data_IF_664265193761
#
_entry.id   IF_664265193761
#
_cell.length_a   1.000
_cell.length_b   1.000
_cell.length_c   1.000
_cell.angle_alpha   90.00
_cell.angle_beta   90.00
_cell.angle_gamma   90.00
#
_symmetry.space_group_name_H-M   'P 1'
#
loop_
_entity.id
_entity.type
_entity.pdbx_description
1 polymer ?
#
# COMPACT_ATOMS: atom_id res chain seq x y z
N UNK A 1 -0.26 6.35 28.98
CA UNK A 1 -0.91 4.95 29.73
C UNK A 1 -0.65 3.68 28.46
N UNK A 2 0.13 4.42 27.20
CA UNK A 2 0.74 3.76 26.42
C UNK A 2 1.97 3.00 26.70
N UNK A 3 2.98 2.55 27.43
CA UNK A 3 4.54 2.47 28.41
C UNK A 3 4.07 0.84 28.45
N UNK A 4 3.26 0.79 29.20
CA UNK A 4 2.65 -0.41 30.00
C UNK A 4 2.61 -1.91 29.05
N UNK A 5 2.23 -1.32 27.72
CA UNK A 5 1.33 -2.30 26.71
C UNK A 5 2.69 -2.94 25.68
N UNK A 6 3.42 -2.46 25.62
CA UNK A 6 4.99 -2.39 24.93
C UNK A 6 5.49 -3.49 25.75
N UNK A 7 5.49 -3.54 27.02
CA UNK A 7 6.38 -4.75 27.69
C UNK A 7 5.72 -5.30 27.26
N UNK A 8 4.46 -6.25 27.70
CA UNK A 8 3.68 -7.37 26.69
C UNK A 8 4.86 -8.20 25.29
N UNK A 9 4.50 -6.82 24.16
CA UNK A 9 5.30 -7.33 23.18
C UNK A 9 7.02 -7.75 23.10
N UNK A 10 7.43 -6.94 24.18
CA UNK A 10 8.62 -7.93 24.72
C UNK A 10 8.59 -9.14 25.48
N UNK A 11 7.33 -9.86 26.13
CA UNK A 11 7.36 -11.07 26.66
C UNK A 11 6.84 -11.78 25.98
N UNK A 12 6.43 -11.78 24.40
CA UNK A 12 6.63 -12.60 23.84
C UNK A 12 6.83 -12.71 22.85
N UNK A 13 7.89 -12.68 22.33
CA UNK A 13 9.56 -13.12 21.19
C UNK A 13 8.79 -13.38 19.50
N UNK A 14 8.33 -11.92 19.14
CA UNK A 14 8.48 -12.15 17.45
C UNK A 14 10.15 -11.70 17.61
N UNK A 15 10.55 -12.42 16.52
CA UNK A 15 11.92 -12.45 15.78
C UNK A 15 12.66 -10.71 15.03
N UNK A 16 11.37 -10.38 14.69
CA UNK A 16 11.32 -9.11 13.95
C UNK A 16 10.10 -8.65 13.14
N UNK A 17 10.21 -7.57 12.50
CA UNK A 17 8.73 -6.92 12.26
C UNK A 17 9.02 -6.43 10.92
N UNK A 18 8.07 -6.53 10.15
CA UNK A 18 8.33 -5.73 8.33
C UNK A 18 7.30 -4.52 8.58
N UNK A 19 7.51 -3.60 8.77
CA UNK A 19 6.59 -2.37 8.93
C UNK A 19 6.38 -1.91 7.24
N UNK A 20 5.22 -1.63 6.95
CA UNK A 20 4.33 -1.38 5.66
C UNK A 20 3.18 0.03 6.45
N UNK A 21 4.02 1.34 6.18
CA UNK A 21 2.86 2.42 6.64
C UNK A 21 2.38 3.10 5.63
N UNK A 22 1.04 3.53 6.12
CA UNK A 22 0.62 4.59 5.21
C UNK A 22 1.03 6.10 5.74
N UNK A 23 1.49 7.11 6.73
CA UNK A 23 1.48 7.49 8.01
C UNK A 23 2.48 7.75 8.60
N UNK A 24 3.77 8.87 8.44
CA UNK A 24 4.78 8.76 9.19
C UNK A 24 4.96 9.49 11.01
N UNK A 25 3.94 10.31 11.03
CA UNK A 25 3.69 11.15 12.25
C UNK A 25 3.25 9.76 13.62
N UNK A 26 2.63 9.15 12.80
CA UNK A 26 1.80 7.88 14.18
C UNK A 26 3.06 6.76 13.84
N UNK A 27 4.36 6.67 12.96
CA UNK A 27 5.39 5.75 13.45
C UNK A 27 5.92 5.72 13.95
N UNK A 28 6.97 7.12 13.85
CA UNK A 28 8.10 6.93 14.72
C UNK A 28 7.86 7.20 16.59
N UNK A 29 7.13 7.62 16.99
CA UNK A 29 6.55 7.14 18.44
C UNK A 29 6.47 5.77 18.92
N UNK A 30 5.43 4.90 17.97
CA UNK A 30 4.85 3.73 17.68
C UNK A 30 6.48 3.19 18.04
N UNK A 31 7.78 3.10 17.73
CA UNK A 31 8.71 2.82 17.32
C UNK A 31 10.10 3.41 18.32
N UNK A 32 9.77 3.87 19.14
CA UNK A 32 11.24 4.74 20.07
C UNK A 32 11.65 3.72 20.90
N UNK A 33 10.96 2.68 21.34
CA UNK A 33 10.76 1.92 22.42
C UNK A 33 11.16 0.24 22.49
N UNK A 34 10.96 -0.11 20.66
CA UNK A 34 11.23 -1.29 19.79
C UNK A 34 12.89 -1.42 20.15
N UNK A 35 13.00 -3.04 20.28
CA UNK A 35 14.29 -3.68 20.73
C UNK A 35 14.88 -4.94 19.63
N UNK A 36 13.48 -5.25 19.21
CA UNK A 36 13.39 -6.30 17.91
C UNK A 36 14.03 -5.57 16.83
N UNK A 37 14.37 -6.20 15.61
CA UNK A 37 14.87 -5.95 14.84
C UNK A 37 13.19 -5.89 13.67
N UNK A 38 13.40 -4.44 12.97
CA UNK A 38 12.53 -3.48 12.04
C UNK A 38 13.09 -3.64 10.89
N UNK A 39 12.18 -3.76 9.88
CA UNK A 39 12.30 -3.63 8.61
C UNK A 39 11.21 -2.94 7.88
N UNK A 40 11.49 -1.58 7.76
CA UNK A 40 10.15 -0.66 7.37
C UNK A 40 10.26 -1.06 5.46
N UNK A 41 9.75 -0.51 4.87
CA UNK A 41 9.46 -0.69 3.73
C UNK A 41 8.77 0.45 2.66
N UNK A 42 9.36 0.82 1.47
CA UNK A 42 8.84 1.80 1.01
C UNK A 42 9.09 3.64 1.72
N UNK A 43 9.74 3.55 2.54
CA UNK A 43 9.78 5.23 3.68
C UNK A 43 11.26 5.18 4.40
N UNK A 44 11.86 6.12 4.32
CA UNK A 44 12.93 6.44 5.01
C UNK A 44 12.10 6.98 6.35
N UNK A 45 13.44 6.14 7.28
CA UNK A 45 13.14 6.41 8.65
C UNK A 45 14.78 6.96 9.45
N UNK A 46 13.94 7.69 10.60
CA UNK A 46 15.55 8.46 11.25
C UNK A 46 16.24 6.81 11.54
N UNK A 47 17.57 6.41 11.39
CA UNK A 47 18.75 5.13 11.80
C UNK A 47 18.79 4.93 12.86
N UNK A 48 18.70 3.90 13.63
CA UNK A 48 18.84 3.47 14.50
C UNK A 48 19.74 1.42 14.75
N UNK A 49 19.97 1.78 15.46
CA UNK A 49 20.85 0.25 14.95
C UNK A 49 19.99 -0.77 14.88
N UNK A 50 18.92 -1.72 15.90
CA UNK A 50 17.83 -2.57 15.28
C UNK A 50 16.93 -1.76 14.03
N UNK A 51 17.09 -1.27 13.33
CA UNK A 51 15.93 -0.65 12.44
C UNK A 51 17.03 -0.35 10.94
N UNK A 52 16.35 -1.29 9.96
CA UNK A 52 16.46 -1.12 8.84
C UNK A 52 15.22 -0.61 7.93
N UNK A 53 16.02 -0.45 6.55
CA UNK A 53 14.39 -0.36 5.61
C UNK A 53 15.15 -0.68 4.01
N UNK A 54 13.94 -0.92 3.32
CA UNK A 54 14.63 -1.27 2.05
C UNK A 54 13.21 -0.61 0.90
N UNK A 55 13.99 0.11 0.21
CA UNK A 55 13.24 1.70 -0.20
C UNK A 55 13.85 1.11 -1.81
N UNK A 56 12.69 1.84 -2.29
CA UNK A 56 13.18 2.70 -3.89
C UNK A 56 14.18 4.00 -4.05
N UNK A 57 14.81 3.87 -5.19
CA UNK A 57 15.24 5.01 -5.41
C UNK A 57 14.48 6.21 -6.17
N UNK A 58 13.44 6.62 -5.63
CA UNK A 58 12.33 7.25 -6.18
C UNK A 58 13.01 8.36 -6.96
N UNK A 59 13.83 9.01 -6.09
CA UNK A 59 14.88 10.29 -7.09
C UNK A 59 15.60 10.16 -8.44
N UNK A 60 16.24 9.04 -8.24
CA UNK A 60 16.78 9.02 -9.45
C UNK A 60 15.50 8.44 -10.67
N UNK A 61 14.54 7.60 -10.10
CA UNK A 61 14.04 7.01 -11.23
C UNK A 61 12.99 8.06 -11.52
N UNK A 62 12.94 9.51 -10.75
CA UNK A 62 12.27 10.57 -11.36
C UNK A 62 12.92 11.73 -12.07
N UNK A 63 14.34 11.45 -12.16
CA UNK A 63 14.95 11.92 -12.83
C UNK A 63 15.18 11.30 -14.46
N UNK A 64 15.08 10.28 -14.40
CA UNK A 64 14.92 9.66 -15.60
C UNK A 64 13.71 9.69 -16.16
N UNK A 65 12.90 9.55 -15.25
CA UNK A 65 11.03 10.23 -16.40
C UNK A 65 11.62 12.03 -16.74
N UNK A 66 12.28 12.75 -15.94
CA UNK A 66 12.16 13.90 -16.36
C UNK A 66 13.16 14.08 -17.42
N UNK A 67 14.11 13.22 -17.57
CA UNK A 67 14.89 13.24 -19.06
C UNK A 67 14.10 12.63 -20.21
N UNK A 68 13.52 11.68 -20.01
CA UNK A 68 12.88 10.96 -20.90
C UNK A 68 11.31 11.57 -21.57
N UNK A 69 10.61 12.45 -20.67
CA UNK A 69 10.05 13.31 -21.34
C UNK A 69 10.62 14.63 -22.23
N UNK A 70 11.68 15.14 -21.57
CA UNK A 70 12.21 16.15 -22.18
C UNK A 70 12.77 15.17 -23.60
N UNK A 71 13.61 14.42 -23.46
CA UNK A 71 14.01 13.44 -24.77
C UNK A 71 12.56 13.56 -25.74
N UNK A 72 11.35 13.53 -25.51
CA UNK A 72 10.32 13.42 -25.66
C UNK A 72 9.84 14.68 -26.60
N UNK A 73 10.40 15.87 -26.19
CA UNK A 73 10.23 17.59 -26.52
C UNK A 73 9.18 17.91 -26.10
N UNK A 74 8.70 17.28 -24.69
CA UNK A 74 7.95 18.64 -23.36
C UNK A 74 8.84 19.39 -22.88
N UNK A 75 8.21 20.47 -23.00
CA UNK A 75 8.62 21.98 -22.24
C UNK A 75 8.04 22.33 -21.71
N UNK A 76 6.79 21.79 -21.51
CA UNK A 76 5.52 22.42 -20.00
C UNK A 76 5.07 21.79 -19.39
N UNK A 77 6.08 20.49 -18.85
CA UNK A 77 5.24 19.56 -18.17
C UNK A 77 5.07 20.42 -16.52
N UNK A 78 3.90 19.28 -16.45
CA UNK A 78 3.31 19.31 -15.01
C UNK A 78 3.05 18.23 -14.64
N UNK A 79 2.98 18.36 -12.68
CA UNK A 79 2.85 17.37 -11.96
C UNK A 79 1.72 17.30 -11.57
N UNK A 80 1.02 16.17 -10.94
CA UNK A 80 0.54 15.84 -10.24
C UNK A 80 0.69 14.74 -9.17
N UNK A 81 0.61 14.88 -7.57
CA UNK A 81 1.42 13.77 -6.81
C UNK A 81 0.43 13.71 -5.76
N UNK A 82 0.98 12.83 -4.73
CA UNK A 82 0.18 12.93 -3.28
C UNK A 82 0.93 13.90 -2.37
N UNK A 83 0.22 14.41 -1.09
CA UNK A 83 0.92 14.80 -0.26
C UNK A 83 2.57 14.61 -0.04
N UNK A 84 3.40 15.90 -0.35
CA UNK A 84 5.12 15.98 -0.66
C UNK A 84 5.27 15.59 1.11
N UNK A 85 4.88 15.71 2.16
CA UNK A 85 5.05 15.75 3.26
C UNK A 85 5.63 14.43 3.75
N UNK A 86 5.45 13.12 3.36
CA UNK A 86 6.01 11.98 2.80
C UNK A 86 6.92 11.82 2.41
N UNK A 87 8.12 10.75 2.41
CA UNK A 87 9.45 10.42 2.03
C UNK A 87 9.27 9.55 0.34
N UNK A 88 8.34 9.35 -0.12
CA UNK A 88 8.20 8.61 -1.70
C UNK A 88 7.54 9.56 -2.22
N UNK A 89 6.67 10.98 -2.04
CA UNK A 89 6.40 11.48 -2.41
C UNK A 89 6.98 12.80 -3.08
N UNK A 90 7.83 13.33 -1.72
CA UNK A 90 8.91 13.67 -1.73
C UNK A 90 10.40 13.94 -3.07
N UNK A 91 10.68 12.92 -2.34
CA UNK A 91 11.80 11.77 -3.63
C UNK A 91 11.41 12.13 -5.04
N UNK A 92 10.04 11.83 -4.96
CA UNK A 92 9.83 12.02 -6.74
C UNK A 92 9.87 13.29 -6.96
N UNK A 93 9.07 14.13 -6.14
CA UNK A 93 9.11 15.49 -6.35
C UNK A 93 10.44 16.43 -6.64
N UNK A 94 11.05 15.97 -5.88
CA UNK A 94 12.68 16.47 -5.81
C UNK A 94 13.29 15.86 -7.25
N UNK A 95 13.40 14.84 -7.35
CA UNK A 95 13.99 14.25 -8.49
C UNK A 95 13.28 14.41 -9.70
N UNK A 96 11.91 14.85 -10.09
CA UNK A 96 11.77 15.60 -11.36
C UNK A 96 12.19 16.58 -11.64
N UNK A 97 12.36 17.58 -10.34
CA UNK A 97 12.32 18.96 -11.14
C UNK A 97 13.87 19.26 -11.01
N UNK A 98 14.72 18.29 -10.53
CA UNK A 98 16.09 18.58 -10.71
C UNK A 98 16.56 18.28 -12.07
N UNK A 99 15.70 17.16 -12.17
CA UNK A 99 16.02 16.05 -13.69
C UNK A 99 15.87 17.07 -15.02
N UNK A 100 14.24 17.69 -14.52
CA UNK A 100 14.21 18.55 -15.40
C UNK A 100 14.88 20.10 -15.74
N UNK A 101 15.34 20.63 -14.27
CA UNK A 101 16.72 21.20 -14.55
C UNK A 101 17.80 21.12 -15.54
N UNK A 102 18.24 19.83 -15.35
CA UNK A 102 19.40 19.08 -15.78
C UNK A 102 18.95 19.12 -17.45
N UNK A 103 17.77 19.01 -17.73
CA UNK A 103 17.59 18.92 -19.45
C UNK A 103 17.29 20.21 -19.77
N UNK A 104 17.07 21.57 -18.79
CA UNK A 104 16.96 22.72 -19.54
C UNK A 104 15.64 23.02 -19.56
N UNK A 105 14.65 22.64 -18.42
CA UNK A 105 13.18 22.83 -18.82
C UNK A 105 13.08 23.80 -16.85
N UNK A 106 12.51 24.98 -16.45
CA UNK A 106 12.47 25.59 -15.30
C UNK A 106 10.62 24.92 -15.06
N UNK A 107 11.04 24.33 -13.42
CA UNK A 107 9.90 24.11 -13.23
C UNK A 107 8.85 25.05 -12.24
N UNK A 108 7.88 25.58 -13.22
CA UNK A 108 7.07 26.40 -11.83
C UNK A 108 5.94 25.60 -10.73
N UNK A 109 6.10 26.25 -9.68
CA UNK A 109 5.09 25.36 -8.78
C UNK A 109 3.53 26.01 -9.03
N UNK A 110 3.36 26.18 -9.95
CA UNK A 110 2.16 26.55 -10.84
C UNK A 110 1.63 25.20 -11.54
N UNK A 111 2.18 24.68 -11.86
CA UNK A 111 2.54 23.22 -12.74
C UNK A 111 2.32 22.22 -11.95
N UNK A 112 2.08 22.27 -10.66
CA UNK A 112 2.11 21.11 -9.50
C UNK A 112 0.58 21.02 -8.89
N UNK A 113 0.32 19.85 -8.97
CA UNK A 113 -0.76 19.59 -8.22
C UNK A 113 -0.39 18.88 -7.01
N UNK A 114 -1.00 18.99 -5.52
CA UNK A 114 -0.73 17.70 -4.61
C UNK A 114 -2.09 17.30 -3.94
N UNK A 115 -2.36 16.25 -3.89
CA UNK A 115 -3.81 15.51 -3.49
C UNK A 115 -3.75 14.42 -2.40
N UNK A 116 -4.25 13.15 -2.68
CA UNK A 116 -4.11 11.78 -2.24
C UNK A 116 -4.26 10.97 -3.09
N UNK A 117 -3.52 9.72 -3.05
CA UNK A 117 -3.67 9.01 -4.02
C UNK A 117 -4.82 7.78 -4.31
N UNK A 118 -5.56 9.01 -5.45
CA UNK A 118 -6.77 8.89 -5.76
C UNK A 118 -7.00 9.27 -7.18
N UNK A 119 -7.88 8.11 -7.73
CA UNK A 119 -8.80 8.97 -9.52
C UNK A 119 -9.10 10.31 -8.98
N UNK A 120 -9.82 10.51 -7.97
CA UNK A 120 -10.42 12.74 -8.23
C UNK A 120 -9.06 13.43 -8.24
N UNK A 121 -7.67 12.98 -7.63
CA UNK A 121 -6.86 14.03 -7.26
C UNK A 121 -6.57 13.99 -8.57
N UNK A 122 -6.06 12.83 -9.78
CA UNK A 122 -6.01 13.49 -10.84
C UNK A 122 -6.82 13.86 -11.63
N UNK A 123 -8.03 13.93 -11.48
CA UNK A 123 -9.20 14.40 -12.19
C UNK A 123 -9.27 16.28 -11.71
N UNK A 124 -9.58 16.51 -10.47
CA UNK A 124 -9.58 17.78 -10.40
C UNK A 124 -7.97 18.42 -10.41
N UNK A 125 -6.79 17.75 -10.44
CA UNK A 125 -5.26 18.25 -10.47
C UNK A 125 -5.58 18.47 -12.04
N UNK A 126 -5.39 17.84 -13.00
CA UNK A 126 -5.54 17.96 -14.80
C UNK A 126 -6.45 19.06 -14.61
N UNK A 127 -7.73 19.03 -14.35
CA UNK A 127 -8.51 19.94 -14.79
C UNK A 127 -8.30 21.23 -14.47
N UNK A 128 -7.73 22.02 -13.01
CA UNK A 128 -6.97 22.96 -12.57
C UNK A 128 -5.88 23.41 -13.59
N UNK A 129 -4.80 22.26 -13.45
CA UNK A 129 -3.30 22.77 -14.25
C UNK A 129 -3.86 22.79 -15.91
N UNK A 130 -4.94 22.55 -16.22
CA UNK A 130 -5.20 22.69 -17.43
C UNK A 130 -5.78 23.80 -17.82
N UNK A 131 -6.86 24.14 -17.03
CA UNK A 131 -7.41 25.84 -17.18
C UNK A 131 -6.42 26.71 -16.66
N UNK A 132 -5.81 26.62 -15.98
CA UNK A 132 -4.73 27.41 -15.28
C UNK A 132 -3.54 27.90 -16.51
N UNK A 133 -3.17 27.02 -17.24
CA UNK A 133 -1.63 26.60 -17.61
C UNK A 133 -2.16 26.02 -19.33
N UNK A 134 -2.61 26.67 -20.37
CA UNK A 134 -2.76 26.09 -21.41
C UNK A 134 -2.29 25.19 -22.00
N UNK A 135 -0.55 26.27 -21.73
CA UNK A 135 0.85 25.72 -22.46
C UNK A 135 1.13 24.24 -21.87
N UNK A 136 0.61 24.05 -21.00
CA UNK A 136 0.68 22.47 -20.83
C UNK A 136 1.12 21.39 -21.58
N UNK A 137 2.17 20.58 -22.26
CA UNK A 137 2.22 19.93 -23.03
C UNK A 137 2.88 18.16 -22.38
N UNK A 138 2.86 18.17 -21.37
CA UNK A 138 2.94 16.77 -20.64
C UNK A 138 2.48 16.94 -19.09
N UNK A 139 1.35 16.04 -18.77
CA UNK A 139 1.25 15.61 -17.37
C UNK A 139 2.12 14.58 -16.81
N UNK A 140 3.33 14.29 -15.90
CA UNK A 140 3.57 12.81 -15.25
C UNK A 140 2.74 13.57 -13.70
N UNK A 141 2.11 12.20 -13.49
CA UNK A 141 1.45 11.22 -12.70
C UNK A 141 2.30 10.13 -11.72
N UNK A 142 2.16 11.08 -10.67
CA UNK A 142 2.33 10.17 -9.41
C UNK A 142 2.45 9.12 -8.82
N UNK A 143 1.07 8.27 -9.20
CA UNK A 143 0.90 6.91 -9.67
C UNK A 143 -0.18 6.72 -10.86
N UNK A 144 -0.65 5.58 -11.22
CA UNK A 144 -1.70 5.31 -11.66
C UNK A 144 -3.35 5.50 -11.99
N UNK A 145 -3.64 5.63 -10.55
CA UNK A 145 -4.99 6.26 -10.20
C UNK A 145 -5.08 7.77 -10.96
N UNK A 146 -4.34 8.52 -10.58
CA UNK A 146 -4.08 10.24 -10.70
C UNK A 146 -4.22 10.02 -12.39
N UNK A 147 -3.19 9.22 -12.97
CA UNK A 147 -3.30 8.76 -14.65
C UNK A 147 -4.03 9.01 -15.05
N UNK A 148 -5.02 7.90 -14.93
CA UNK A 148 -6.67 7.63 -14.93
C UNK A 148 -7.31 8.70 -14.98
N UNK A 149 -7.38 9.39 -13.81
CA UNK A 149 -8.17 10.28 -13.41
C UNK A 149 -7.47 11.86 -14.39
N UNK A 150 -6.28 12.16 -14.56
CA UNK A 150 -6.11 12.91 -15.76
C UNK A 150 -6.33 12.55 -17.33
N UNK A 151 -6.25 11.34 -17.54
CA UNK A 151 -6.29 11.23 -18.92
C UNK A 151 -8.11 11.24 -19.26
N UNK A 152 -9.21 10.88 -18.14
CA UNK A 152 -10.52 11.31 -18.47
C UNK A 152 -10.49 12.38 -18.47
N UNK A 153 -9.78 13.53 -17.83
CA UNK A 153 -10.27 15.04 -18.16
C UNK A 153 -9.66 15.26 -19.44
N UNK A 154 -8.27 14.65 -19.89
CA UNK A 154 -8.03 15.60 -21.13
C UNK A 154 -9.18 15.20 -22.48
N UNK A 155 -9.76 13.71 -22.08
CA UNK A 155 -10.66 13.28 -23.25
C UNK A 155 -11.95 14.42 -23.15
N UNK A 156 -12.61 14.50 -21.83
CA UNK A 156 -13.35 15.67 -21.60
C UNK A 156 -13.37 16.74 -22.42
N UNK A 157 -12.23 17.27 -22.15
CA UNK A 157 -11.39 18.36 -22.89
C UNK A 157 -11.57 18.23 -24.33
N UNK A 158 -11.52 17.61 -25.18
CA UNK A 158 -11.14 16.95 -26.43
C UNK A 158 -9.63 16.91 -27.10
N UNK A 159 -9.19 17.28 -25.52
CA UNK A 159 -7.38 16.93 -26.02
C UNK A 159 -7.03 15.43 -26.54
N UNK A 160 -6.03 15.31 -27.43
CA UNK A 160 -5.63 13.57 -28.32
C UNK A 160 -4.43 13.58 -27.20
N UNK A 161 -4.32 12.22 -26.82
CA UNK A 161 -3.40 11.58 -25.96
C UNK A 161 -2.59 10.72 -27.08
N UNK A 162 -1.43 11.08 -27.53
CA UNK A 162 0.01 11.68 -27.24
C UNK A 162 -0.47 12.53 -27.72
N UNK A 163 -1.30 13.41 -29.10
CA UNK A 163 -0.83 14.13 -29.66
C UNK A 163 -1.15 15.45 -29.21
N UNK A 164 -1.75 16.33 -28.70
CA UNK A 164 -2.08 17.32 -28.35
C UNK A 164 -1.55 17.86 -26.78
N UNK A 165 -1.46 16.47 -26.02
CA UNK A 165 -0.73 16.34 -24.50
C UNK A 165 -0.53 14.78 -24.08
N UNK A 166 0.96 14.42 -23.60
CA UNK A 166 1.30 13.41 -23.18
C UNK A 166 0.70 13.02 -21.91
N UNK A 167 0.96 11.81 -21.04
CA UNK A 167 0.60 11.63 -20.24
C UNK A 167 1.62 10.29 -20.01
N UNK A 168 2.08 10.75 -18.74
CA UNK A 168 3.70 10.08 -17.86
C UNK A 168 3.05 9.35 -16.79
N UNK A 169 3.05 7.97 -16.74
CA UNK A 169 3.04 7.47 -14.88
C UNK A 169 4.46 6.93 -14.51
N UNK A 170 4.62 6.67 -13.22
CA UNK A 170 5.91 5.65 -12.59
C UNK A 170 6.06 4.31 -13.06
N UNK A 171 4.90 3.80 -13.62
CA UNK A 171 4.99 2.02 -12.99
C UNK A 171 3.81 1.49 -14.21
N UNK A 172 4.56 0.74 -14.84
CA UNK A 172 4.03 -0.41 -15.69
C UNK A 172 3.41 -0.78 -16.42
N UNK A 173 2.68 0.35 -17.02
CA UNK A 173 1.66 -0.02 -18.73
C UNK A 173 0.58 -0.51 -18.17
N UNK A 174 0.45 -0.36 -17.01
CA UNK A 174 -0.76 -1.64 -16.56
C UNK A 174 -2.03 -1.79 -16.87
N UNK A 175 -2.34 -0.75 -17.02
CA UNK A 175 -3.49 0.11 -17.28
C UNK A 175 -3.55 0.98 -19.11
N UNK A 176 -4.16 0.00 -19.84
CA UNK A 176 -4.40 0.50 -21.60
C UNK A 176 -5.75 1.32 -21.73
N UNK A 177 -5.34 2.12 -22.22
CA UNK A 177 -6.74 3.23 -23.36
C UNK A 177 -7.22 2.35 -24.01
N UNK A 178 -8.52 2.59 -23.76
CA UNK A 178 -9.80 1.75 -24.13
C UNK A 178 -9.52 0.66 -24.00
N UNK A 179 -8.95 -0.18 -22.37
CA UNK A 179 -9.28 -1.63 -22.35
C UNK A 179 -10.02 -1.76 -21.12
N UNK A 180 -10.29 -2.67 -20.67
CA UNK A 180 -10.90 -2.82 -19.29
C UNK A 180 -9.40 -2.76 -18.14
N UNK A 181 -9.95 -2.60 -16.85
CA UNK A 181 -8.94 -2.15 -16.48
C UNK A 181 -8.29 -4.28 -15.76
N UNK A 182 -7.18 -4.57 -15.98
CA UNK A 182 -6.74 -5.85 -16.18
C UNK A 182 -7.06 -6.31 -14.67
N UNK A 183 -8.29 -7.85 -14.58
CA UNK A 183 -8.47 -8.44 -14.26
C UNK A 183 -7.74 -8.80 -12.62
N UNK A 184 -8.18 -8.56 -11.65
CA UNK A 184 -7.13 -8.99 -10.22
C UNK A 184 -6.25 -7.01 -10.28
N UNK A 185 -6.18 -6.13 -11.00
CA UNK A 185 -5.45 -4.79 -10.93
C UNK A 185 -6.04 -4.34 -9.33
N UNK A 186 -4.98 -3.33 -9.06
CA UNK A 186 -5.40 -2.52 -8.05
C UNK A 186 -6.60 -1.36 -8.19
N UNK A 187 -6.78 -0.88 -9.40
CA UNK A 187 -7.60 -0.04 -10.23
C UNK A 187 -8.87 -0.86 -10.23
N UNK A 188 -9.22 -2.29 -10.00
CA UNK A 188 -10.26 -3.03 -10.41
C UNK A 188 -10.91 -2.81 -8.95
N UNK A 189 -9.65 -2.96 -8.35
CA UNK A 189 -10.61 -3.25 -6.23
C UNK A 189 -10.35 -1.85 -5.49
N UNK A 190 -9.69 -0.92 -5.17
CA UNK A 190 -10.14 0.12 -4.54
C UNK A 190 -10.98 1.23 -5.00
N UNK A 191 -12.32 0.19 -4.71
CA UNK A 191 -13.32 1.32 -4.08
C UNK A 191 -14.11 0.30 -3.41
N UNK A 192 -13.12 -0.13 -2.13
CA UNK A 192 -13.78 -0.98 -1.34
C UNK A 192 -14.46 -2.38 -1.28
N UNK A 193 -13.97 -3.24 -2.77
CA UNK A 193 -14.93 -4.40 -3.43
C UNK A 193 -14.17 -5.50 -2.88
N UNK A 194 -12.85 -5.52 -2.48
CA UNK A 194 -12.01 -6.56 -2.20
C UNK A 194 -12.72 -7.45 -0.77
N UNK A 195 -13.09 -6.76 0.39
CA UNK A 195 -13.78 -7.25 1.29
C UNK A 195 -15.27 -7.66 0.73
N UNK A 196 -15.68 -7.16 0.16
CA UNK A 196 -17.53 -7.44 -0.02
C UNK A 196 -17.36 -8.81 -1.00
N UNK A 197 -16.41 -8.80 -1.59
CA UNK A 197 -16.43 -10.45 -2.77
C UNK A 197 -15.81 -11.45 -1.57
N UNK A 198 -15.42 -11.38 -0.54
CA UNK A 198 -15.28 -11.98 0.95
C UNK A 198 -16.28 -12.36 1.84
N UNK A 199 -17.07 -11.39 1.67
CA UNK A 199 -18.39 -11.43 1.52
C UNK A 199 -19.59 -12.06 1.56
N UNK A 200 -19.37 -13.62 0.98
CA UNK A 200 -20.32 -14.13 0.60
C UNK A 200 -21.24 -15.28 1.70
N UNK A 201 -22.24 -15.35 1.31
CA UNK A 201 -22.98 -16.06 2.19
C UNK A 201 -22.60 -17.24 2.83
N UNK A 202 -21.58 -18.19 2.03
CA UNK A 202 -20.95 -19.26 2.52
C UNK A 202 -19.36 -18.94 3.45
N UNK A 203 -19.06 -17.92 2.58
CA UNK A 203 -17.89 -17.48 3.62
C UNK A 203 -18.45 -16.93 5.24
N UNK A 204 -19.66 -16.40 5.47
CA UNK A 204 -20.32 -15.46 6.46
C UNK A 204 -20.61 -16.55 7.24
N UNK A 205 -21.06 -17.76 6.41
CA UNK A 205 -21.69 -18.99 7.40
C UNK A 205 -20.52 -20.06 8.19
N UNK A 206 -19.29 -19.79 7.23
CA UNK A 206 -18.05 -20.56 8.03
C UNK A 206 -17.49 -19.70 8.97
N UNK A 207 -17.50 -18.24 9.15
CA UNK A 207 -17.16 -17.13 10.00
C UNK A 207 -18.38 -17.03 11.70
N UNK A 208 -19.89 -17.63 10.67
CA UNK A 208 -20.70 -17.77 12.20
C UNK A 208 -20.57 -19.29 12.77
N UNK A 209 -20.18 -20.07 12.44
CA UNK A 209 -19.07 -21.23 12.98
C UNK A 209 -18.04 -21.05 13.62
N UNK A 210 -16.71 -20.25 13.39
CA UNK A 210 -16.07 -20.20 13.74
C UNK A 210 -16.01 -19.40 15.09
N UNK A 211 -17.30 -18.54 14.80
CA UNK A 211 -17.41 -17.35 15.88
C UNK A 211 -17.83 -18.59 17.31
N UNK A 212 -18.45 -19.78 17.15
CA UNK A 212 -19.03 -20.20 17.95
C UNK A 212 -18.00 -21.06 18.68
N UNK A 213 -16.91 -22.05 18.01
CA UNK A 213 -15.67 -21.89 18.43
C UNK A 213 -15.22 -21.24 19.32
N UNK A 214 -14.94 -19.86 18.43
CA UNK A 214 -13.98 -19.10 19.74
C UNK A 214 -14.64 -18.64 21.04
N UNK A 215 -16.29 -18.25 21.22
CA UNK A 215 -16.72 -18.25 21.94
C UNK A 215 -16.76 -18.89 23.05
N UNK A 216 -16.44 -20.26 22.72
CA UNK A 216 -16.68 -21.67 23.46
C UNK A 216 -15.19 -21.64 24.46
N UNK A 217 -13.56 -21.26 23.37
CA UNK A 217 -12.25 -21.30 24.15
C UNK A 217 -12.12 -19.78 24.49
N UNK A 218 -13.16 -19.08 24.81
CA UNK A 218 -13.31 -17.51 25.51
C UNK A 218 -12.54 -16.80 24.60
N UNK A 219 -12.41 -16.51 23.80
CA UNK A 219 -11.89 -15.91 22.42
C UNK A 219 -12.16 -15.55 21.51
N UNK A 220 -12.00 -14.72 20.32
CA UNK A 220 -13.00 -14.30 19.26
C UNK A 220 -11.93 -14.64 17.72
N UNK A 221 -12.51 -14.61 16.45
CA UNK A 221 -12.09 -15.27 15.35
C UNK A 221 -11.23 -14.85 15.04
N UNK A 222 -10.56 -13.72 15.17
CA UNK A 222 -9.30 -13.16 14.68
C UNK A 222 -8.20 -13.83 15.12
N UNK A 223 -8.48 -14.27 16.81
CA UNK A 223 -6.91 -15.00 17.53
C UNK A 223 -7.32 -16.19 17.18
N UNK A 224 -8.43 -16.59 17.20
CA UNK A 224 -8.73 -18.19 16.50
C UNK A 224 -7.91 -18.29 15.65
N UNK A 225 -8.08 -17.80 14.39
CA UNK A 225 -7.79 -18.06 13.27
C UNK A 225 -6.16 -17.69 13.29
N UNK A 226 -5.59 -16.91 14.09
CA UNK A 226 -4.07 -16.52 13.89
C UNK A 226 -3.02 -17.91 14.93
N UNK A 227 -4.23 -18.31 16.34
CA UNK A 227 -3.85 -19.43 16.35
C UNK A 227 -3.77 -20.67 16.10
N UNK A 228 -4.73 -20.77 15.01
CA UNK A 228 -4.81 -21.91 14.38
C UNK A 228 -3.34 -22.15 13.33
N UNK A 229 -3.28 -20.94 12.77
CA UNK A 229 -2.69 -20.86 11.72
C UNK A 229 -1.03 -21.63 12.30
N UNK A 230 -0.22 -20.97 13.19
CA UNK A 230 0.44 -20.95 14.45
C UNK A 230 0.79 -22.35 14.53
N UNK A 231 -0.31 -23.24 14.95
CA UNK A 231 0.04 -24.49 14.89
C UNK A 231 0.67 -25.46 14.00
N UNK A 232 0.59 -24.96 12.67
CA UNK A 232 1.40 -25.70 11.29
C UNK A 232 2.39 -25.66 11.46
N UNK A 233 3.35 -26.62 11.79
CA UNK A 233 4.50 -26.98 11.86
C UNK A 233 5.93 -26.49 10.67
N UNK A 234 4.35 -26.32 9.38
CA UNK A 234 5.21 -25.69 8.20
C UNK A 234 4.98 -24.18 8.12
N UNK A 235 4.64 -23.94 8.75
CA UNK A 235 4.30 -22.07 9.07
C UNK A 235 5.40 -21.44 9.67
N UNK A 236 6.36 -21.12 9.53
CA UNK A 236 7.64 -20.30 9.80
C UNK A 236 7.58 -18.73 10.42
N UNK A 237 6.30 -18.42 9.49
CA UNK A 237 5.83 -16.94 10.06
C UNK A 237 4.70 -16.29 10.14
N UNK A 238 3.92 -15.65 10.77
CA UNK A 238 2.35 -15.26 10.38
C UNK A 238 2.84 -13.68 10.06
N UNK A 239 2.58 -13.14 9.22
CA UNK A 239 2.01 -11.65 8.80
C UNK A 239 0.80 -10.92 9.51
N UNK A 240 0.50 -10.57 10.87
CA UNK A 240 -0.68 -10.45 11.28
C UNK A 240 -0.96 -8.60 10.64
N UNK A 241 -1.68 -8.35 9.64
CA UNK A 241 -2.18 -6.73 9.57
C UNK A 241 -3.27 -6.25 10.13
N UNK A 242 -2.66 -4.94 11.07
CA UNK A 242 -3.31 -4.37 12.23
C UNK A 242 -3.30 -2.66 11.91
N UNK A 243 -4.30 -2.47 11.71
CA UNK A 243 -4.61 -1.10 11.36
C UNK A 243 -4.70 -0.05 12.38
N UNK A 244 -4.84 -0.19 13.74
CA UNK A 244 -5.14 0.41 14.78
C UNK A 244 -4.03 -0.79 16.28
N UNK A 245 -3.93 0.42 16.97
CA UNK A 245 -2.75 -0.96 17.95
C UNK A 245 -3.96 -1.66 18.99
N UNK A 246 -5.10 -1.86 18.90
CA UNK A 246 -5.92 -2.61 19.44
C UNK A 246 -5.93 -3.85 18.82
N UNK A 247 -5.64 -3.78 17.82
CA UNK A 247 -6.10 -4.55 16.66
C UNK A 247 -4.68 -5.60 16.83
N UNK A 248 -3.73 -4.91 17.10
CA UNK A 248 -2.64 -5.98 17.46
C UNK A 248 -2.21 -6.56 19.07
N UNK A 249 -2.63 -5.92 19.60
CA UNK A 249 -2.69 -6.41 21.08
C UNK A 249 -4.06 -7.57 21.03
N UNK A 250 -5.16 -8.03 20.08
CA UNK A 250 -5.73 -8.48 20.30
C UNK A 250 -4.93 -9.71 19.39
N UNK A 251 -4.92 -9.95 18.79
CA UNK A 251 -3.78 -10.47 17.46
C UNK A 251 -2.66 -11.21 18.12
N UNK A 252 -1.87 -10.87 19.17
CA UNK A 252 -0.95 -11.43 19.92
C UNK A 252 -1.38 -12.28 21.00
N UNK A 253 -3.08 -12.29 21.48
CA UNK A 253 -3.52 -13.14 22.46
C UNK A 253 -3.37 -14.50 21.96
N UNK A 254 -3.30 -14.79 20.36
CA UNK A 254 -3.05 -16.06 19.78
C UNK A 254 -2.31 -16.85 19.72
N UNK A 255 -0.88 -16.07 20.60
CA UNK A 255 0.16 -17.05 20.45
C UNK A 255 -0.20 -17.56 21.90
N UNK A 256 -0.75 -17.61 23.29
CA UNK A 256 -1.21 -17.98 24.11
C UNK A 256 -2.19 -18.75 24.16
N UNK A 257 -2.70 -19.12 23.12
CA UNK A 257 -4.41 -19.54 22.85
C UNK A 257 -3.77 -21.13 22.43
N UNK A 258 -4.22 -21.94 23.85
CA UNK A 258 -3.98 -23.46 23.09
C UNK A 258 -5.54 -23.98 23.13
N UNK A 259 -5.45 -24.19 21.51
CA UNK A 259 -6.42 -25.25 20.72
C UNK A 259 -7.09 -26.45 21.36
N UNK A 260 -7.76 -26.84 22.18
CA UNK A 260 -7.67 -29.04 22.56
C UNK A 260 -8.07 -29.26 20.89
N UNK A 261 -7.71 -30.54 21.09
CA UNK A 261 -7.72 -31.28 19.73
C UNK A 261 -9.31 -31.51 19.05
N UNK A 262 -9.78 -31.75 19.79
CA UNK A 262 -11.33 -31.67 19.53
C UNK A 262 -12.16 -31.01 19.23
N UNK A 263 -11.74 -29.24 19.71
CA UNK A 263 -11.78 -27.67 19.19
C UNK A 263 -11.24 -27.31 17.59
N UNK A 264 -10.03 -28.48 18.06
CA UNK A 264 -8.99 -28.31 16.40
C UNK A 264 -9.28 -28.78 15.27
N UNK A 265 -10.14 -30.33 15.33
CA UNK A 265 -10.47 -30.91 14.65
C UNK A 265 -12.17 -30.50 13.71
N UNK A 266 -12.82 -29.72 14.99
CA UNK A 266 -14.09 -29.03 14.70
C UNK A 266 -13.77 -27.70 13.95
N UNK A 267 -12.59 -27.08 14.01
CA UNK A 267 -12.16 -25.91 12.76
C UNK A 267 -11.80 -26.50 11.63
N UNK A 268 -11.21 -27.38 11.76
CA UNK A 268 -10.62 -28.21 10.33
C UNK A 268 -11.93 -28.75 9.62
N UNK A 269 -13.49 -29.71 9.98
CA UNK A 269 -14.45 -29.49 9.83
C UNK A 269 -14.70 -28.74 9.11
N UNK A 270 -15.17 -27.22 10.12
CA UNK A 270 -15.76 -26.28 9.34
C UNK A 270 -14.90 -25.55 8.22
N UNK A 271 -13.42 -25.68 8.02
CA UNK A 271 -12.98 -25.12 7.29
C UNK A 271 -12.93 -26.21 6.16
N UNK A 272 -13.17 -27.47 5.55
CA UNK A 272 -12.87 -28.40 4.85
C UNK A 272 -11.40 -28.55 4.51
N UNK A 273 -10.90 -28.39 5.32
CA UNK A 273 -8.98 -28.21 5.59
C UNK A 273 -8.89 -29.98 5.13
N UNK A 274 -7.82 -30.13 3.87
CA UNK A 274 -7.25 -31.03 3.68
C UNK A 274 -5.75 -30.89 3.38
N UNK A 275 -5.05 -31.76 4.44
CA UNK A 275 -3.77 -31.32 4.63
C UNK A 275 -3.33 -32.14 3.26
N UNK A 276 -2.31 -31.62 2.62
CA UNK A 276 -1.79 -31.59 1.34
C UNK A 276 -0.33 -32.62 1.66
N UNK A 277 -0.39 -33.73 2.05
CA UNK A 277 1.26 -34.38 2.04
C UNK A 277 1.87 -34.38 0.71
N UNK A 278 2.68 -34.08 0.48
CA UNK A 278 3.84 -34.80 -0.59
C UNK A 278 5.10 -35.00 -0.26
N UNK A 279 4.92 -36.66 -0.89
CA UNK A 279 5.88 -37.31 -0.13
C UNK A 279 7.22 -36.92 -1.24
N UNK A 280 8.23 -36.65 -0.93
CA UNK A 280 9.42 -35.96 -2.04
C UNK A 280 10.60 -36.81 -1.72
N UNK A 281 10.88 -38.28 -2.47
CA UNK A 281 11.59 -39.59 -2.77
C UNK A 281 12.90 -38.75 -3.66
#
# INVERSE_FOLDING_TARGET
>A
MHFQRWQKLKAKMVDGIIYVSSNPATSEKLLENITVPVVFMDRKIKKRENMGSVLIDNFSAMKDVAAYIAGKGCRQPAYITADISISPSKERYEGFVEGLEENGISFNKRMHYAGTFSVETGQIGAMTLLQRNPEIDCIVCGNDLMAIGAVSVCEKLGKKIPEDIKIMELLTGKYKKGQPYPEGSRATHQADKQINNLLTDENLAIVDELSKVADDLGTNVAILSLAWILKHPEISCVIAGASKPSQLENNLKAVDLEIPDDAMERIEKILGFQRFERHVG
#
